data_IF_634257797792
#
_entry.id   IF_634257797792
#
_cell.length_a   1.000
_cell.length_b   1.000
_cell.length_c   1.000
_cell.angle_alpha   90.00
_cell.angle_beta   90.00
_cell.angle_gamma   90.00
#
_symmetry.space_group_name_H-M   'P 1'
#
loop_
_entity.id
_entity.type
_entity.pdbx_description
1 polymer ?
#
# COMPACT_ATOMS: atom_id res chain seq x y z
N UNK A 1 7.95 -1.78 18.95
CA UNK A 1 8.04 -2.17 17.62
C UNK A 1 7.73 -1.54 16.99
N UNK A 2 7.87 -0.89 15.57
CA UNK A 2 7.71 0.31 14.79
C UNK A 2 6.08 -0.14 14.70
N UNK A 3 5.44 1.30 14.31
CA UNK A 3 3.79 1.26 14.58
C UNK A 3 3.52 0.87 12.76
N UNK A 4 2.50 0.74 12.44
CA UNK A 4 1.64 0.07 11.25
C UNK A 4 1.36 0.90 10.49
N UNK A 5 1.37 0.58 8.97
CA UNK A 5 0.33 1.43 7.98
C UNK A 5 -1.37 1.46 8.96
N UNK A 6 -1.36 0.29 9.44
CA UNK A 6 -3.03 0.11 10.44
C UNK A 6 -3.26 1.07 11.29
N UNK A 7 -2.28 1.66 11.86
CA UNK A 7 -2.18 2.82 12.96
C UNK A 7 -2.16 4.22 12.31
N UNK A 8 -2.44 4.37 11.28
CA UNK A 8 -2.00 6.43 10.71
C UNK A 8 -3.92 6.60 10.89
N UNK A 9 -4.87 5.67 10.21
CA UNK A 9 -6.08 6.28 10.54
C UNK A 9 -6.92 6.59 11.93
N UNK A 10 -6.62 5.68 12.41
CA UNK A 10 -7.02 5.49 14.19
C UNK A 10 -6.22 6.91 14.30
N UNK A 11 -5.19 6.59 14.57
CA UNK A 11 -4.30 7.97 15.11
C UNK A 11 -5.10 9.51 14.46
N UNK A 12 -5.16 9.76 13.28
CA UNK A 12 -5.78 10.65 12.43
C UNK A 12 -7.11 10.61 13.16
N UNK A 13 -8.01 10.09 13.04
CA UNK A 13 -8.87 9.92 13.91
C UNK A 13 -9.28 10.17 15.42
N UNK A 14 -8.04 10.21 16.95
CA UNK A 14 -7.70 10.42 17.61
C UNK A 14 -7.52 11.89 17.48
N UNK A 15 -6.61 12.28 16.46
CA UNK A 15 -6.33 13.76 16.25
C UNK A 15 -7.60 14.37 16.17
N UNK A 16 -8.71 14.30 15.28
CA UNK A 16 -9.84 14.71 15.10
C UNK A 16 -10.69 14.68 16.48
N UNK A 17 -10.27 14.03 17.80
CA UNK A 17 -11.29 13.45 18.60
C UNK A 17 -12.55 12.92 18.88
N UNK A 18 -12.20 11.64 17.87
CA UNK A 18 -13.18 10.81 17.74
C UNK A 18 -13.28 9.74 19.01
N UNK A 19 -14.00 9.81 19.58
CA UNK A 19 -14.63 8.83 20.62
C UNK A 19 -13.84 7.40 20.46
N UNK A 20 -13.01 6.58 21.50
CA UNK A 20 -12.40 5.57 21.08
C UNK A 20 -11.20 5.17 19.70
N UNK A 21 -10.80 6.19 19.13
CA UNK A 21 -10.38 6.23 18.21
C UNK A 21 -8.33 5.75 19.29
N UNK A 22 -7.96 5.38 18.64
CA UNK A 22 -6.64 4.98 19.47
C UNK A 22 -5.12 4.98 18.38
N UNK A 23 -4.78 6.30 19.07
CA UNK A 23 -3.23 6.30 18.74
C UNK A 23 -2.09 5.69 19.12
N UNK A 24 -1.99 4.53 18.77
CA UNK A 24 -0.34 4.15 18.63
C UNK A 24 0.69 4.40 18.52
N UNK A 25 0.67 5.85 17.38
CA UNK A 25 1.83 6.43 17.04
C UNK A 25 2.21 7.44 17.71
N UNK A 26 1.75 7.73 19.15
CA UNK A 26 1.67 8.40 19.90
C UNK A 26 1.67 10.51 19.18
N UNK A 27 1.18 10.75 18.15
CA UNK A 27 0.88 11.93 17.18
C UNK A 27 0.31 12.76 18.66
N UNK A 28 -1.04 12.27 19.37
CA UNK A 28 -1.77 13.72 20.41
C UNK A 28 -1.00 14.57 21.00
N UNK A 29 -0.38 13.27 21.68
CA UNK A 29 0.75 13.55 22.23
C UNK A 29 2.34 14.88 21.88
N UNK A 30 2.72 14.52 20.39
CA UNK A 30 3.25 15.12 19.60
C UNK A 30 3.08 16.45 19.23
N UNK A 31 2.28 16.35 19.06
CA UNK A 31 1.19 17.41 18.31
C UNK A 31 0.53 18.96 19.67
N UNK A 32 0.64 18.09 20.58
CA UNK A 32 0.16 18.93 21.82
C UNK A 32 0.26 20.30 21.92
N UNK A 33 1.23 21.17 21.18
CA UNK A 33 1.79 22.82 21.13
C UNK A 33 0.76 23.02 20.29
N UNK A 34 -0.19 22.23 19.12
CA UNK A 34 -0.95 22.81 18.45
C UNK A 34 -2.09 23.10 19.19
N UNK A 35 -3.01 23.66 18.92
CA UNK A 35 -4.17 24.50 19.55
C UNK A 35 -5.07 23.44 18.89
N UNK A 36 -6.22 23.02 19.75
CA UNK A 36 -7.35 22.19 19.30
C UNK A 36 -7.14 21.70 17.27
N UNK A 37 -6.51 20.09 17.53
CA UNK A 37 -6.16 20.13 16.16
C UNK A 37 -7.97 19.42 15.38
N UNK A 38 -8.35 20.39 14.45
CA UNK A 38 -10.11 20.08 13.71
C UNK A 38 -9.96 19.56 12.26
N UNK A 39 -8.74 19.85 11.58
CA UNK A 39 -8.62 19.34 10.10
C UNK A 39 -6.95 18.33 10.35
N UNK A 40 -6.88 16.91 9.69
CA UNK A 40 -6.06 16.23 9.21
C UNK A 40 -6.17 16.06 7.67
N UNK A 41 -4.69 16.54 7.09
CA UNK A 41 -4.48 15.49 5.79
C UNK A 41 -3.63 14.27 6.07
N UNK A 42 -4.05 13.59 5.04
CA UNK A 42 -3.21 12.20 4.99
C UNK A 42 -2.65 12.08 3.59
N UNK A 43 -1.47 11.68 2.96
CA UNK A 43 -0.80 12.37 1.61
C UNK A 43 -0.23 10.79 1.83
N UNK A 44 -0.80 9.73 0.79
CA UNK A 44 -0.01 8.18 0.34
C UNK A 44 0.59 8.65 -0.59
N UNK A 45 1.85 8.73 -0.47
CA UNK A 45 3.12 8.66 -1.52
C UNK A 45 3.01 7.08 -2.28
N UNK A 46 2.62 6.68 -2.91
CA UNK A 46 3.04 5.63 -3.80
C UNK A 46 4.40 5.15 -3.68
N UNK A 47 4.96 3.39 -2.89
CA UNK A 47 6.11 3.25 -3.07
C UNK A 47 7.07 4.00 -2.87
N UNK A 48 6.89 4.90 -1.74
CA UNK A 48 7.54 6.23 -1.29
C UNK A 48 8.45 5.11 0.39
N UNK A 49 9.78 3.99 -0.51
CA UNK A 49 9.87 3.59 1.36
C UNK A 49 10.94 4.06 1.64
N UNK A 50 11.04 3.46 3.03
CA UNK A 50 11.75 3.97 3.97
C UNK A 50 13.55 4.06 3.50
N UNK A 51 13.83 2.99 3.37
CA UNK A 51 15.22 2.85 2.91
C UNK A 51 15.92 3.13 1.38
N UNK A 52 14.48 4.33 0.42
CA UNK A 52 14.46 4.75 -0.47
C UNK A 52 14.68 6.45 -0.46
N UNK A 53 14.54 6.86 1.10
CA UNK A 53 14.08 8.32 1.60
C UNK A 53 15.79 9.05 1.22
N UNK A 54 16.83 7.89 1.62
CA UNK A 54 18.23 9.06 1.25
C UNK A 54 18.41 9.20 -0.04
N UNK A 55 18.03 8.07 -1.13
CA UNK A 55 18.58 8.63 -2.33
C UNK A 55 17.06 9.38 -2.87
N UNK A 56 16.61 9.67 -2.67
CA UNK A 56 14.86 10.90 -2.90
C UNK A 56 15.88 11.86 -2.52
N UNK A 57 16.25 11.84 -0.96
CA UNK A 57 16.82 13.16 -1.03
C UNK A 57 17.48 13.99 -1.59
N UNK A 58 18.23 13.63 -2.65
CA UNK A 58 18.87 14.28 -3.79
C UNK A 58 18.01 15.03 -4.73
N UNK A 59 16.75 14.83 -4.85
CA UNK A 59 16.00 15.47 -5.44
C UNK A 59 14.66 16.18 -4.85
N UNK A 60 14.57 15.98 -3.77
CA UNK A 60 13.73 16.45 -2.44
C UNK A 60 13.97 17.13 -1.66
N UNK A 61 14.39 18.29 -1.89
CA UNK A 61 14.94 19.28 -0.49
C UNK A 61 14.23 19.20 0.78
N UNK A 62 12.74 18.68 0.55
CA UNK A 62 11.88 18.77 2.17
C UNK A 62 12.19 17.83 2.70
N UNK A 63 12.13 16.30 1.79
CA UNK A 63 12.55 15.11 2.22
C UNK A 63 14.02 15.17 2.78
N UNK A 64 14.81 16.00 2.31
CA UNK A 64 16.50 15.96 3.22
C UNK A 64 16.29 17.10 4.37
N UNK A 65 15.85 18.14 4.45
CA UNK A 65 15.58 18.61 5.73
C UNK A 65 14.60 17.72 6.49
N UNK A 66 13.69 16.98 6.43
CA UNK A 66 12.61 15.74 7.52
C UNK A 66 14.03 15.09 7.38
N UNK A 67 15.14 14.49 7.02
CA UNK A 67 15.94 13.52 7.13
C UNK A 67 17.20 13.91 7.71
N UNK A 68 17.38 15.16 8.21
CA UNK A 68 18.16 16.16 9.22
C UNK A 68 17.88 16.57 10.28
N UNK A 69 16.53 16.66 10.48
CA UNK A 69 15.47 16.94 11.60
C UNK A 69 15.30 18.53 12.23
N UNK A 70 15.26 19.25 10.61
CA UNK A 70 15.22 20.47 10.04
C UNK A 70 13.92 21.02 9.92
N UNK A 71 12.73 19.61 9.53
CA UNK A 71 11.22 20.27 9.79
C UNK A 71 10.51 18.47 9.82
N UNK A 72 9.82 18.77 10.68
CA UNK A 72 8.53 17.82 10.94
C UNK A 72 8.96 16.14 11.71
N UNK A 73 8.14 15.71 12.08
CA UNK A 73 8.81 14.58 12.58
C UNK A 73 8.53 13.11 11.58
N UNK A 74 9.75 12.62 12.02
CA UNK A 74 9.99 11.55 11.01
C UNK A 74 10.03 9.87 11.91
N UNK A 75 9.15 9.40 11.62
CA UNK A 75 9.31 7.59 12.10
C UNK A 75 9.10 6.39 10.72
N UNK A 76 9.82 5.69 11.18
CA UNK A 76 9.48 4.49 10.31
C UNK A 76 8.37 3.32 11.00
N UNK A 77 7.63 3.32 9.81
CA UNK A 77 6.15 2.57 9.79
C UNK A 77 7.24 0.92 9.01
N UNK A 78 6.05 0.21 9.41
CA UNK A 78 5.91 -1.26 8.66
C UNK A 78 4.39 -0.96 8.19
N UNK A 79 4.90 -1.29 6.87
CA UNK A 79 3.71 -1.52 5.87
C UNK A 79 3.26 -3.21 6.32
N UNK A 80 1.78 -3.56 5.36
CA UNK A 80 1.42 -5.07 5.40
C UNK A 80 2.25 -6.01 4.40
N UNK A 81 1.97 -7.26 4.48
CA UNK A 81 1.58 -8.48 3.80
C UNK A 81 0.95 -9.04 3.05
N UNK A 82 1.01 -9.19 1.92
CA UNK A 82 1.74 -8.97 0.67
C UNK A 82 2.08 -6.94 0.66
N UNK A 83 3.33 -6.65 0.78
CA UNK A 83 3.47 -5.28 0.05
C UNK A 83 3.06 -4.72 -0.51
N UNK A 84 1.69 -4.99 -0.77
CA UNK A 84 1.58 -4.18 -2.32
C UNK A 84 -0.04 -3.10 -1.90
N UNK A 85 -0.14 -2.50 -3.10
CA UNK A 85 -1.07 -1.45 -2.78
C UNK A 85 -2.19 -1.73 -2.50
N UNK A 86 -3.19 -2.63 -3.12
CA UNK A 86 -4.53 -3.01 -2.69
C UNK A 86 -4.31 -3.25 -1.00
N UNK A 87 -3.55 -4.20 -0.68
CA UNK A 87 -3.37 -4.64 0.70
C UNK A 87 -3.70 -3.36 1.40
N UNK A 88 -2.43 -2.59 1.27
CA UNK A 88 -1.55 -1.41 1.82
C UNK A 88 -2.81 -1.24 2.02
N UNK A 89 -3.82 -0.12 0.86
CA UNK A 89 -4.78 1.05 0.99
C UNK A 89 -5.74 0.46 2.35
N UNK A 90 -6.22 -0.81 2.24
CA UNK A 90 -7.21 -1.15 2.89
C UNK A 90 -6.83 -1.35 4.06
N UNK A 91 -5.36 -1.93 4.07
CA UNK A 91 -5.04 -1.72 6.01
C UNK A 91 -5.10 -0.30 6.38
N UNK A 92 -4.44 0.75 5.47
CA UNK A 92 -4.85 2.13 6.33
C UNK A 92 -6.38 2.30 6.63
N UNK A 93 -7.07 2.07 4.83
CA UNK A 93 -8.73 1.97 5.47
C UNK A 93 -9.31 1.97 6.53
N UNK A 94 -9.20 0.63 6.77
CA UNK A 94 -9.86 -0.50 7.57
C UNK A 94 -8.81 -0.07 9.29
N UNK A 95 -7.59 0.21 9.42
CA UNK A 95 -7.22 -0.61 10.75
C UNK A 95 -6.71 -1.39 11.27
N UNK A 96 -7.11 -2.42 9.82
CA UNK A 96 -7.02 -4.07 10.35
C UNK A 96 -5.83 -4.50 9.19
N UNK A 97 -5.29 -5.51 9.79
CA UNK A 97 -4.42 -7.11 9.03
C UNK A 97 -5.06 -7.39 8.01
N UNK A 98 -4.27 -7.41 6.92
CA UNK A 98 -4.71 -8.64 5.25
C UNK A 98 -5.60 -9.51 5.87
N UNK A 99 -5.31 -10.73 6.34
CA UNK A 99 -5.78 -11.49 6.96
C UNK A 99 -7.55 -11.23 7.72
N UNK A 100 -7.38 -10.03 8.59
CA UNK A 100 -8.91 -9.89 8.35
C UNK A 100 -9.56 -9.06 7.85
N UNK A 101 -9.38 -7.97 6.67
CA UNK A 101 -10.14 -7.48 5.89
C UNK A 101 -10.30 -8.37 4.27
N UNK A 102 -9.03 -9.31 3.94
CA UNK A 102 -9.62 -10.32 2.75
C UNK A 102 -8.56 -9.67 1.65
N UNK A 103 -8.19 -8.62 1.68
CA UNK A 103 -8.02 -8.34 0.29
C UNK A 103 -5.96 -8.60 1.02
N UNK A 104 -5.39 -9.49 0.23
CA UNK A 104 -4.33 -10.33 1.08
C UNK A 104 -3.11 -10.50 -0.59
N UNK A 105 -3.28 -9.73 -1.36
CA UNK A 105 -2.15 -9.48 -3.25
C UNK A 105 -3.10 -8.65 -3.52
N UNK A 106 -1.59 -8.28 -4.51
CA UNK A 106 -2.15 -7.83 -5.79
C UNK A 106 -3.45 -8.31 -6.96
N UNK A 107 -3.47 -9.50 -7.17
CA UNK A 107 -4.27 -10.04 -7.32
C UNK A 107 -4.47 -11.94 -7.16
N UNK A 108 -5.81 -12.10 -6.62
CA UNK A 108 -6.32 -13.42 -6.12
C UNK A 108 -7.44 -14.15 -6.61
N UNK A 109 -7.24 -16.07 -6.35
CA UNK A 109 -8.32 -16.16 -7.16
C UNK A 109 -9.93 -16.00 -6.28
N UNK A 110 -10.48 -16.30 -7.48
CA UNK A 110 -12.12 -15.91 -6.75
C UNK A 110 -12.40 -17.39 -6.39
N UNK A 111 -12.82 -17.40 -5.10
CA UNK A 111 -13.02 -18.87 -4.84
C UNK A 111 -14.13 -20.11 -5.02
N UNK A 112 -13.72 -21.19 -5.74
CA UNK A 112 -14.91 -21.83 -6.56
C UNK A 112 -15.00 -22.15 -7.59
N UNK A 113 -14.02 -21.19 -8.48
CA UNK A 113 -13.94 -20.56 -9.75
C UNK A 113 -11.96 -20.38 -10.03
N UNK A 114 -11.98 -20.49 -11.57
CA UNK A 114 -10.84 -20.28 -12.17
C UNK A 114 -10.34 -18.49 -12.56
N UNK A 115 -11.42 -17.80 -11.94
CA UNK A 115 -11.06 -16.68 -12.34
C UNK A 115 -10.36 -16.49 -11.47
N UNK A 116 -9.52 -15.30 -11.72
CA UNK A 116 -8.62 -14.40 -10.76
C UNK A 116 -9.09 -12.56 -10.89
N UNK A 117 -9.36 -11.97 -9.54
CA UNK A 117 -9.57 -10.73 -9.30
C UNK A 117 -7.98 -10.22 -8.86
N UNK A 118 -8.29 -9.34 -10.43
CA UNK A 118 -7.19 -7.97 -10.11
C UNK A 118 -7.26 -6.88 -9.23
N UNK A 119 -7.10 -6.60 -8.19
CA UNK A 119 -7.63 -5.41 -7.46
C UNK A 119 -7.80 -3.82 -7.96
N UNK A 120 -7.00 -3.76 -8.92
CA UNK A 120 -6.89 -2.34 -9.49
C UNK A 120 -7.53 -2.08 -10.59
N UNK A 121 -7.95 -3.49 -10.95
CA UNK A 121 -9.42 -3.73 -12.24
C UNK A 121 -10.23 -3.89 -11.95
N UNK A 122 -10.56 -4.46 -10.46
CA UNK A 122 -11.79 -4.29 -9.55
C UNK A 122 -12.99 -3.61 -10.20
N UNK A 123 -14.22 -4.00 -10.27
CA UNK A 123 -15.29 -3.29 -10.26
C UNK A 123 -16.49 -3.71 -8.96
N UNK A 124 -17.70 -4.51 -9.70
CA UNK A 124 -18.75 -4.78 -8.71
C UNK A 124 -18.50 -6.57 -8.39
N UNK A 125 -17.50 -7.29 -9.28
CA UNK A 125 -17.66 -8.48 -9.45
C UNK A 125 -16.23 -8.91 -8.78
N UNK A 126 -16.43 -9.80 -7.87
CA UNK A 126 -17.16 -9.93 -6.76
C UNK A 126 -17.73 -8.80 -5.86
N UNK A 127 -18.82 -8.66 -5.11
CA UNK A 127 -19.35 -7.38 -4.59
C UNK A 127 -18.04 -6.98 -3.33
N UNK A 128 -18.05 -5.54 -3.62
CA UNK A 128 -16.95 -4.97 -2.36
C UNK A 128 -17.08 -5.07 -0.96
N UNK A 129 -18.34 -5.14 -0.86
CA UNK A 129 -19.11 -5.31 0.65
C UNK A 129 -18.73 -6.64 1.46
N UNK A 130 -18.98 -7.50 0.25
CA UNK A 130 -18.64 -9.06 1.18
C UNK A 130 -17.02 -9.55 0.36
N UNK A 131 -16.55 -8.89 -0.19
CA UNK A 131 -15.53 -9.03 -0.57
C UNK A 131 -13.90 -8.60 0.31
N UNK A 132 -14.30 -7.24 0.73
CA UNK A 132 -13.87 -6.17 1.98
C UNK A 132 -15.35 -6.40 3.20
N UNK A 133 -15.30 -6.97 4.31
CA UNK A 133 -16.58 -6.67 5.09
C UNK A 133 -16.62 -6.10 6.08
N UNK A 134 -15.07 -5.61 6.59
CA UNK A 134 -14.79 -4.71 7.39
C UNK A 134 -15.58 -3.33 7.57
N UNK A 135 -16.00 -2.67 8.23
CA UNK A 135 -15.53 -1.14 8.33
C UNK A 135 -14.59 -0.37 8.37
N UNK A 136 -14.70 0.89 7.12
CA UNK A 136 -13.63 2.04 6.88
C UNK A 136 -13.56 2.63 8.17
N UNK A 137 -12.18 3.47 8.03
CA UNK A 137 -12.61 4.28 9.33
C UNK A 137 -12.96 5.73 8.85
N UNK A 138 -13.44 5.81 7.34
CA UNK A 138 -14.12 7.00 6.63
C UNK A 138 -15.69 6.58 7.20
N UNK A 139 -16.35 5.88 6.96
CA UNK A 139 -17.52 5.00 7.88
C UNK A 139 -17.50 5.07 9.47
N UNK A 140 -16.35 5.29 10.21
CA UNK A 140 -16.49 5.43 11.32
C UNK A 140 -16.32 6.96 11.61
N UNK A 141 -15.66 7.80 11.26
CA UNK A 141 -15.76 9.05 10.94
C UNK A 141 -16.98 9.57 10.53
N UNK A 142 -17.76 9.26 9.90
CA UNK A 142 -18.69 9.67 9.56
C UNK A 142 -20.16 9.78 10.54
N UNK A 143 -19.88 7.90 11.02
CA UNK A 143 -20.64 8.21 12.19
C UNK A 143 -20.58 9.00 13.42
N UNK A 144 -19.30 9.33 13.44
CA UNK A 144 -18.74 10.25 14.80
C UNK A 144 -19.27 11.78 13.98
N UNK A 145 -20.03 11.87 13.24
CA UNK A 145 -20.20 13.51 12.93
C UNK A 145 -18.51 14.22 12.06
N UNK A 146 -17.70 13.57 12.23
CA UNK A 146 -16.75 14.00 11.35
C UNK A 146 -16.49 13.64 9.86
N UNK A 147 -16.37 15.16 8.94
CA UNK A 147 -16.54 14.83 7.65
C UNK A 147 -15.28 14.39 6.95
N UNK A 148 -15.37 13.56 5.89
CA UNK A 148 -14.18 12.82 5.58
C UNK A 148 -14.12 12.87 3.91
N UNK A 149 -13.33 13.17 3.31
CA UNK A 149 -13.05 13.33 1.91
C UNK A 149 -11.94 12.70 1.25
N UNK A 150 -12.07 12.29 -0.14
CA UNK A 150 -10.62 11.42 -0.60
C UNK A 150 -10.77 12.15 -2.46
N UNK A 151 -9.33 12.98 -2.04
CA UNK A 151 -8.73 13.89 -3.39
C UNK A 151 -8.41 12.69 -4.17
N UNK A 152 -9.04 12.13 -5.33
CA UNK A 152 -8.43 10.60 -6.24
C UNK A 152 -8.70 10.92 -7.46
N UNK A 153 -7.57 10.17 -8.06
CA UNK A 153 -8.10 10.46 -9.86
C UNK A 153 -9.18 9.73 -10.27
N UNK A 154 -9.78 10.36 -11.50
CA UNK A 154 -11.45 10.25 -11.44
C UNK A 154 -11.71 9.10 -11.78
N UNK A 155 -10.90 8.12 -12.40
CA UNK A 155 -10.44 7.01 -13.15
C UNK A 155 -10.77 6.04 -11.71
N UNK A 156 -10.80 6.42 -10.82
CA UNK A 156 -10.75 5.13 -9.37
C UNK A 156 -12.41 5.45 -8.96
N UNK A 157 -12.99 6.42 -9.69
CA UNK A 157 -14.79 6.47 -9.40
C UNK A 157 -15.20 4.79 -9.74
N UNK A 158 -16.10 4.43 -8.85
CA UNK A 158 -16.85 2.95 -9.06
C UNK A 158 -15.68 2.05 -9.13
N UNK A 159 -14.48 2.01 -8.72
CA UNK A 159 -13.69 1.12 -8.37
C UNK A 159 -14.02 0.48 -7.35
N UNK A 160 -13.57 -1.26 -7.07
CA UNK A 160 -14.15 -1.47 -5.72
C UNK A 160 -13.06 -1.39 -5.10
N UNK A 161 -11.64 -1.52 -5.81
CA UNK A 161 -11.07 -0.77 -4.39
C UNK A 161 -11.23 0.14 -3.64
N UNK A 162 -11.15 1.23 -4.34
CA UNK A 162 -11.42 2.42 -3.98
C UNK A 162 -12.92 2.39 -2.93
N UNK A 163 -13.75 1.13 -2.80
CA UNK A 163 -14.90 1.37 -1.48
C UNK A 163 -14.80 -0.04 -1.19
N UNK A 164 -13.43 -0.90 -1.12
CA UNK A 164 -13.60 -1.14 -0.44
C UNK A 164 -12.69 -0.66 1.14
N UNK A 165 -11.58 0.58 0.28
CA UNK A 165 -10.35 1.24 1.34
C UNK A 165 -11.25 2.63 1.75
N UNK A 166 -12.09 2.68 1.13
CA UNK A 166 -12.59 4.03 1.10
C UNK A 166 -13.98 4.75 1.62
N UNK A 167 -14.53 3.25 1.02
CA UNK A 167 -16.34 3.70 1.63
C UNK A 167 -16.38 4.61 2.60
N UNK A 168 -18.06 5.35 2.86
CA UNK A 168 -17.99 6.92 3.59
C UNK A 168 -17.06 8.07 3.45
N UNK A 169 -16.49 7.70 2.15
CA UNK A 169 -15.98 9.47 2.26
C UNK A 169 -16.78 9.94 1.45
N UNK A 170 -16.77 11.21 1.33
CA UNK A 170 -16.63 11.97 0.27
C UNK A 170 -15.34 11.94 -1.09
N UNK A 171 -16.10 11.29 -2.11
CA UNK A 171 -15.49 11.52 -3.50
C UNK A 171 -15.32 13.20 -4.05
N UNK A 172 -13.63 13.15 -4.19
CA UNK A 172 -13.35 14.46 -4.56
C UNK A 172 -13.07 14.35 -6.01
N UNK A 173 -12.98 14.04 -7.17
CA UNK A 173 -12.18 13.59 -8.47
C UNK A 173 -10.76 14.97 -8.98
N UNK A 174 -9.76 14.75 -8.89
CA UNK A 174 -9.03 15.18 -9.86
C UNK A 174 -8.53 14.40 -10.77
N UNK A 175 -7.89 15.12 -11.41
CA UNK A 175 -7.21 14.71 -13.20
C UNK A 175 -5.46 15.46 -13.47
N UNK A 176 -5.33 15.43 -14.38
CA UNK A 176 -4.10 16.08 -14.56
C UNK A 176 -4.34 17.45 -15.10
N UNK A 177 -4.99 18.20 -15.40
CA UNK A 177 -5.56 19.35 -15.50
C UNK A 177 -5.54 20.22 -14.70
N UNK A 178 -6.29 20.03 -13.36
CA UNK A 178 -6.04 20.56 -12.27
C UNK A 178 -4.77 20.51 -10.83
N UNK A 179 -4.74 21.91 -10.69
CA UNK A 179 -3.60 21.95 -9.23
C UNK A 179 -3.53 21.12 -8.32
N UNK A 180 -3.60 19.94 -8.52
CA UNK A 180 -3.87 18.99 -7.25
C UNK A 180 -3.27 18.93 -5.95
N UNK A 181 -2.01 19.95 -5.61
CA UNK A 181 -1.65 20.39 -4.37
C UNK A 181 -2.53 21.73 -3.71
N UNK A 182 -3.10 22.68 -4.83
CA UNK A 182 -4.11 23.62 -4.81
C UNK A 182 -5.34 23.05 -4.06
N UNK A 183 -5.79 22.09 -4.94
CA UNK A 183 -6.96 21.10 -4.86
C UNK A 183 -7.24 20.43 -2.95
N UNK A 184 -5.67 20.09 -2.66
CA UNK A 184 -5.92 19.45 -1.48
C UNK A 184 -5.61 20.29 -0.94
N UNK A 185 -5.38 21.55 -0.36
CA UNK A 185 -5.17 22.60 0.18
C UNK A 185 -6.19 23.20 0.63
N UNK A 186 -7.59 23.70 -0.73
CA UNK A 186 -8.71 24.11 -0.82
C UNK A 186 -9.51 23.31 0.30
N UNK A 187 -9.45 21.78 -0.37
CA UNK A 187 -10.37 20.81 0.58
C UNK A 187 -10.30 21.06 2.41
N UNK A 188 -8.88 20.77 2.42
CA UNK A 188 -7.92 20.96 3.71
C UNK A 188 -8.91 22.28 5.17
N UNK A 189 -8.61 23.38 4.27
CA UNK A 189 -9.43 25.19 4.47
C UNK A 189 -10.98 24.83 4.37
N UNK A 190 -11.71 24.34 3.64
CA UNK A 190 -13.25 24.03 3.36
C UNK A 190 -13.74 23.94 4.31
N UNK A 191 -13.47 23.07 5.25
CA UNK A 191 -14.11 22.24 6.85
C UNK A 191 -13.22 21.55 7.26
N UNK A 192 -13.60 21.50 8.94
CA UNK A 192 -12.81 20.44 9.52
C UNK A 192 -12.62 18.91 9.50
N UNK A 193 -11.95 18.12 9.71
CA UNK A 193 -12.31 17.02 9.35
C UNK A 193 -10.77 16.31 8.81
N UNK A 194 -11.26 15.11 7.81
CA UNK A 194 -10.45 14.28 7.51
C UNK A 194 -10.02 14.29 5.76
N UNK A 195 -8.72 14.76 4.91
CA UNK A 195 -8.36 14.95 3.78
C UNK A 195 -7.61 14.01 3.60
N UNK A 196 -8.06 12.71 2.65
CA UNK A 196 -7.20 11.81 2.20
C UNK A 196 -6.45 12.05 1.02
N UNK A 197 -5.70 12.11 0.80
CA UNK A 197 -4.68 12.19 -0.99
C UNK A 197 -4.00 11.36 -1.48
N UNK A 198 -3.43 10.50 -2.31
CA UNK A 198 -2.85 9.59 -3.27
C UNK A 198 -1.90 10.14 -4.44
N UNK A 199 -0.96 10.16 -4.66
CA UNK A 199 0.02 9.95 -5.65
C UNK A 199 0.62 8.65 -6.03
N UNK A 200 0.40 8.40 -7.18
CA UNK A 200 1.68 7.31 -7.64
C UNK A 200 2.67 7.51 -8.81
N UNK A 201 3.16 8.72 -9.07
CA UNK A 201 4.36 9.02 -9.83
C UNK A 201 5.25 8.54 -9.45
N UNK A 202 5.66 8.14 -8.21
CA UNK A 202 6.96 7.69 -7.92
C UNK A 202 6.86 6.00 -7.61
N UNK A 203 5.92 5.40 -7.62
CA UNK A 203 5.65 4.35 -8.09
C UNK A 203 5.90 3.73 -9.66
N UNK A 204 5.04 4.09 -10.30
CA UNK A 204 5.08 4.25 -11.65
C UNK A 204 6.14 4.62 -12.48
N UNK A 205 7.35 5.35 -11.82
CA UNK A 205 8.42 5.47 -12.23
C UNK A 205 9.63 4.56 -11.97
N UNK A 206 9.38 3.96 -10.79
CA UNK A 206 10.06 3.18 -9.97
C UNK A 206 9.74 1.66 -11.39
N UNK A 207 8.61 1.31 -11.53
CA UNK A 207 8.18 0.10 -12.41
C UNK A 207 8.88 0.47 -13.67
N UNK A 208 8.30 1.42 -14.22
CA UNK A 208 8.75 1.62 -15.68
C UNK A 208 10.05 2.04 -15.82
N UNK A 209 10.84 2.65 -15.33
CA UNK A 209 11.83 3.25 -15.70
C UNK A 209 13.08 2.56 -14.57
N UNK A 210 12.98 2.33 -12.91
CA UNK A 210 13.74 1.68 -12.34
C UNK A 210 14.32 2.41 -11.17
N UNK A 211 14.16 2.32 -10.44
CA UNK A 211 14.68 3.07 -9.27
C UNK A 211 16.09 3.73 -9.39
N UNK A 212 16.33 5.20 -9.12
CA UNK A 212 17.68 5.43 -9.07
C UNK A 212 17.50 6.26 -10.58
N UNK A 213 16.75 6.01 -11.53
CA UNK A 213 16.72 6.60 -12.85
C UNK A 213 16.29 8.35 -12.78
N UNK A 214 16.39 9.29 -13.97
CA UNK A 214 16.14 10.32 -13.82
C UNK A 214 14.66 10.66 -13.86
N UNK A 215 14.15 9.74 -14.30
CA UNK A 215 12.66 9.65 -14.14
C UNK A 215 11.83 9.76 -13.13
N UNK A 216 12.76 8.78 -12.44
CA UNK A 216 12.35 8.63 -10.62
C UNK A 216 13.06 9.69 -9.85
N UNK A 217 13.85 10.18 -10.09
CA UNK A 217 14.20 11.79 -9.51
C UNK A 217 13.23 12.93 -10.02
N UNK A 218 12.93 12.78 -10.87
CA UNK A 218 11.39 13.67 -11.72
C UNK A 218 10.73 13.68 -11.20
N UNK A 219 10.13 12.71 -10.37
CA UNK A 219 9.03 11.66 -9.70
C UNK A 219 9.01 12.30 -8.25
N UNK A 220 10.37 12.05 -7.93
CA UNK A 220 10.50 12.79 -6.19
C UNK A 220 10.46 14.38 -6.27
N UNK A 221 11.37 14.96 -7.65
CA UNK A 221 11.04 16.45 -7.58
C UNK A 221 9.53 16.63 -7.24
N UNK A 222 8.70 16.08 -8.57
CA UNK A 222 7.38 16.53 -8.33
C UNK A 222 6.57 15.98 -6.63
N UNK A 223 6.75 15.06 -6.27
CA UNK A 223 6.51 14.80 -4.91
C UNK A 223 6.70 15.98 -4.18
N UNK A 224 7.92 16.35 -3.89
CA UNK A 224 8.73 17.26 -3.29
C UNK A 224 7.66 18.69 -2.75
N UNK A 225 7.92 19.32 -4.46
CA UNK A 225 6.61 20.77 -4.82
C UNK A 225 5.77 20.21 -4.43
N UNK A 226 4.48 19.11 -4.17
CA UNK A 226 3.78 19.09 -3.48
C UNK A 226 3.26 18.76 -2.47
N UNK A 227 4.60 18.66 -1.54
CA UNK A 227 4.55 18.22 -0.23
C UNK A 227 5.17 19.80 0.56
N UNK A 228 6.14 20.30 -0.48
CA UNK A 228 6.61 21.61 0.12
C UNK A 228 4.95 22.79 -0.16
N UNK A 229 4.50 22.66 -0.98
CA UNK A 229 3.29 23.76 -0.91
C UNK A 229 2.26 23.03 -0.19
N UNK A 230 1.90 21.56 0.57
CA UNK A 230 0.99 21.32 1.56
C UNK A 230 1.47 21.87 2.61
N UNK A 231 3.02 21.92 3.03
CA UNK A 231 3.32 22.16 4.62
C UNK A 231 3.52 23.90 4.24
N UNK A 232 3.53 24.88 3.29
CA UNK A 232 3.33 25.93 3.13
C UNK A 232 1.96 26.86 3.60
N UNK A 233 1.57 25.82 3.19
CA UNK A 233 -0.31 26.32 3.12
C UNK A 233 -1.11 25.81 4.29
N UNK A 234 -0.29 24.99 5.13
CA UNK A 234 -1.39 24.30 5.97
C UNK A 234 -2.17 25.09 7.28
N UNK A 235 -3.35 24.96 7.09
CA UNK A 235 -3.89 25.80 8.26
C UNK A 235 -3.12 25.56 10.07
N UNK A 236 -3.02 26.26 10.94
CA UNK A 236 -2.84 26.48 11.84
C UNK A 236 -3.12 24.96 12.91
N UNK A 237 -4.27 25.18 12.99
CA UNK A 237 -5.49 24.08 13.67
C UNK A 237 -4.71 22.72 12.68
N UNK A 238 -4.46 22.53 11.60
CA UNK A 238 -4.19 21.47 10.86
C UNK A 238 -2.68 20.31 11.18
N UNK A 239 -3.11 19.07 10.37
CA UNK A 239 -1.64 18.37 11.11
C UNK A 239 -1.45 17.84 9.48
N UNK A 240 -0.40 17.29 8.60
CA UNK A 240 -0.04 16.74 7.19
C UNK A 240 0.33 15.35 8.06
N UNK A 241 -0.13 14.28 7.96
CA UNK A 241 0.59 12.95 7.45
C UNK A 241 0.41 12.43 6.19
N UNK A 242 2.06 12.36 6.17
CA UNK A 242 2.78 11.44 4.71
C UNK A 242 3.11 10.22 5.12
N UNK A 243 2.50 9.35 4.05
CA UNK A 243 3.12 7.77 4.51
C UNK A 243 3.34 6.96 3.19
N UNK A 244 3.60 6.12 3.01
CA UNK A 244 3.38 5.18 1.74
C UNK A 244 2.97 3.81 2.16
N UNK A 245 2.46 3.03 1.12
CA UNK A 245 1.90 1.53 1.16
C UNK A 245 2.83 0.68 1.22
N UNK A 246 3.91 1.14 0.36
CA UNK A 246 5.57 0.19 0.26
C UNK A 246 6.26 0.68 0.13
N UNK A 247 7.73 0.00 0.21
CA UNK A 247 8.98 0.37 -0.52
C UNK A 247 8.98 -0.75 -2.23
N UNK A 248 10.32 -0.51 -2.33
CA UNK A 248 10.38 -1.57 -3.09
C UNK A 248 12.16 -1.56 -3.68
N UNK A 249 11.83 -2.18 -4.94
CA UNK A 249 13.72 -2.38 -4.78
C UNK A 249 13.46 -3.20 -6.83
N UNK A 250 14.93 -2.90 -7.75
CA UNK A 250 14.78 -3.04 -8.77
C UNK A 250 15.41 -4.33 -9.25
N UNK A 251 14.66 -5.06 -9.40
CA UNK A 251 14.50 -6.63 -10.37
C UNK A 251 15.37 -7.28 -11.64
N UNK A 252 16.97 -7.39 -10.79
CA UNK A 252 17.61 -7.62 -12.47
C UNK A 252 17.52 -8.73 -13.20
N UNK A 253 17.45 -8.95 -14.67
CA UNK A 253 17.28 -9.81 -15.25
C UNK A 253 17.51 -11.35 -14.91
N UNK A 254 18.90 -11.40 -14.12
CA UNK A 254 19.12 -12.85 -14.30
C UNK A 254 18.54 -13.64 -12.87
N UNK A 255 17.78 -12.11 -12.10
CA UNK A 255 17.03 -12.78 -10.91
C UNK A 255 15.75 -13.21 -11.30
N UNK A 256 15.31 -12.84 -12.51
CA UNK A 256 14.15 -13.40 -12.53
C UNK A 256 13.79 -14.61 -13.31
N UNK A 257 12.58 -15.41 -12.35
CA UNK A 257 12.25 -16.89 -13.38
C UNK A 257 11.07 -16.53 -13.61
N UNK A 258 10.77 -17.04 -14.85
CA UNK A 258 9.13 -16.87 -15.51
C UNK A 258 8.70 -18.87 -15.21
N UNK A 259 7.35 -18.76 -14.52
CA UNK A 259 7.07 -19.29 -14.57
C UNK A 259 6.64 -20.13 -15.68
N UNK A 260 5.87 -19.46 -16.35
CA UNK A 260 5.37 -20.42 -18.02
C UNK A 260 6.27 -20.74 -18.89
N UNK A 261 7.56 -20.07 -18.59
CA UNK A 261 8.79 -20.82 -19.33
C UNK A 261 9.50 -22.34 -19.10
N UNK A 262 9.40 -22.58 -17.51
CA UNK A 262 9.45 -23.95 -17.02
C UNK A 262 8.25 -24.55 -17.33
N UNK A 263 7.76 -26.11 -17.60
CA UNK A 263 6.93 -26.86 -17.87
C UNK A 263 6.81 -27.67 -16.03
N UNK A 264 7.66 -27.48 -15.67
CA UNK A 264 7.79 -28.08 -14.31
C UNK A 264 6.94 -27.15 -13.22
N UNK A 265 7.50 -25.83 -13.68
CA UNK A 265 6.59 -25.35 -12.36
C UNK A 265 5.22 -24.97 -12.50
N UNK A 266 4.59 -25.66 -14.20
CA UNK A 266 3.11 -25.62 -14.36
C UNK A 266 2.62 -26.56 -13.90
N UNK A 267 3.45 -27.81 -14.00
CA UNK A 267 2.75 -28.96 -13.58
C UNK A 267 2.08 -29.21 -12.21
N UNK A 268 1.02 -29.41 -11.89
CA UNK A 268 -0.50 -29.53 -11.13
C UNK A 268 -0.50 -28.10 -10.65
N UNK A 269 -0.50 -27.06 -11.62
CA UNK A 269 -0.92 -25.60 -11.14
C UNK A 269 -2.55 -25.52 -11.38
N UNK A 270 -3.14 -25.01 -11.25
CA UNK A 270 -4.68 -24.81 -11.95
C UNK A 270 -5.02 -23.65 -12.10
N UNK A 271 -4.19 -22.35 -11.21
CA UNK A 271 -4.50 -21.13 -10.94
C UNK A 271 -3.12 -20.36 -10.39
N UNK A 272 -2.49 -19.28 -11.11
CA UNK A 272 -1.40 -18.60 -10.53
C UNK A 272 -2.13 -17.36 -10.65
N UNK A 273 -2.16 -16.75 -9.42
CA UNK A 273 -2.39 -15.40 -8.77
C UNK A 273 -1.04 -14.97 -7.74
N UNK A 274 -1.60 -13.67 -6.92
CA UNK A 274 -0.57 -12.96 -6.74
C UNK A 274 -0.08 -11.75 -7.29
N UNK A 275 1.50 -11.77 -7.18
CA UNK A 275 2.13 -10.72 -8.28
C UNK A 275 3.78 -11.30 -7.92
N UNK A 276 4.51 -10.66 -8.73
CA UNK A 276 5.99 -11.02 -9.29
C UNK A 276 6.44 -11.31 -7.80
N UNK A 277 6.86 -10.60 -6.69
CA UNK A 277 7.28 -10.96 -5.46
C UNK A 277 6.56 -12.10 -4.91
N UNK A 278 5.12 -12.34 -4.62
CA UNK A 278 4.51 -13.32 -4.12
C UNK A 278 3.37 -13.90 -4.67
N UNK A 279 3.90 -15.47 -5.52
CA UNK A 279 2.63 -16.30 -6.04
C UNK A 279 1.96 -17.18 -5.37
N UNK A 280 0.82 -17.22 -5.48
CA UNK A 280 -0.51 -17.52 -4.86
C UNK A 280 -0.24 -19.23 -6.38
N UNK A 281 -0.34 -19.90 -5.92
CA UNK A 281 -0.60 -20.94 -6.49
C UNK A 281 -1.76 -21.74 -5.76
N UNK A 282 -2.94 -22.43 -7.00
CA UNK A 282 -3.82 -23.01 -6.72
C UNK A 282 -3.91 -24.33 -7.13
N UNK A 283 -3.95 -25.36 -7.06
CA UNK A 283 -3.62 -26.82 -7.05
C UNK A 283 -4.63 -27.55 -8.00
N UNK A 284 -4.50 -28.26 -8.64
CA UNK A 284 -5.10 -29.53 -8.87
C UNK A 284 -5.33 -30.00 -7.29
N UNK A 285 -6.70 -31.26 -7.32
CA UNK A 285 -6.99 -31.80 -6.41
C UNK A 285 -5.87 -33.07 -6.26
N UNK A 286 -5.06 -32.86 -4.95
CA UNK A 286 -4.15 -33.61 -4.56
C UNK A 286 -3.18 -33.57 -4.77
N UNK A 287 -2.04 -32.51 -5.75
CA UNK A 287 -1.39 -31.87 -6.34
C UNK A 287 -0.53 -30.70 -5.32
N UNK A 288 -0.93 -30.40 -4.32
CA UNK A 288 -0.18 -29.43 -3.31
C UNK A 288 1.15 -30.10 -2.96
N UNK A 289 1.43 -30.99 -2.32
CA UNK A 289 2.07 -31.18 -1.98
C UNK A 289 3.45 -31.32 -3.03
N UNK A 290 3.39 -32.26 -3.94
CA UNK A 290 4.12 -32.32 -5.46
C UNK A 290 4.67 -30.75 -5.66
N UNK A 291 3.62 -29.92 -5.91
CA UNK A 291 3.82 -28.78 -6.71
C UNK A 291 4.52 -27.92 -5.49
N UNK A 292 4.41 -28.37 -3.85
CA UNK A 292 5.37 -27.32 -3.02
C UNK A 292 6.71 -27.59 -3.24
N UNK A 293 7.59 -28.90 -3.13
CA UNK A 293 8.18 -30.00 -3.46
C UNK A 293 9.34 -29.37 -4.80
N UNK A 294 8.73 -29.37 -5.84
CA UNK A 294 9.05 -28.93 -6.94
C UNK A 294 9.46 -27.60 -6.72
N UNK A 295 9.04 -26.65 -6.12
CA UNK A 295 8.60 -24.98 -6.44
C UNK A 295 9.99 -24.95 -5.21
N UNK A 296 9.94 -25.61 -4.07
CA UNK A 296 11.24 -25.80 -3.27
C UNK A 296 12.81 -26.00 -3.85
N UNK A 297 12.92 -26.85 -4.69
CA UNK A 297 14.04 -27.46 -5.25
C UNK A 297 14.05 -26.46 -6.39
N UNK A 298 13.31 -26.22 -7.06
CA UNK A 298 13.64 -24.95 -8.32
C UNK A 298 14.12 -23.60 -8.43
N UNK A 299 13.48 -23.44 -6.80
CA UNK A 299 13.86 -21.91 -6.26
C UNK A 299 14.61 -21.67 -4.94
N UNK A 300 15.48 -22.35 -4.80
CA UNK A 300 16.24 -22.91 -3.49
C UNK A 300 17.29 -21.33 -3.57
N UNK A 301 17.07 -20.53 -2.42
CA UNK A 301 17.68 -19.57 -2.48
C UNK A 301 17.13 -18.52 -3.01
N UNK A 302 16.17 -18.54 -3.85
CA UNK A 302 15.43 -16.95 -4.57
C UNK A 302 14.32 -16.91 -3.80
N UNK A 303 13.82 -18.14 -3.60
CA UNK A 303 11.98 -18.04 -2.50
C UNK A 303 11.75 -18.54 -0.91
N UNK A 304 11.32 -18.59 -0.61
CA UNK A 304 10.33 -19.69 0.65
C UNK A 304 9.14 -19.52 0.23
N UNK A 305 9.05 -21.16 -0.04
CA UNK A 305 7.99 -21.67 -0.73
C UNK A 305 7.01 -22.79 0.56
N UNK A 306 6.17 -21.91 0.71
CA UNK A 306 4.96 -22.12 2.19
C UNK A 306 3.83 -23.01 1.72
N UNK A 307 3.05 -24.59 2.36
CA UNK A 307 1.70 -24.48 1.98
C UNK A 307 0.56 -23.84 2.34
N UNK A 308 -0.38 -23.41 2.08
CA UNK A 308 -0.88 -22.45 2.64
C UNK A 308 -1.02 -22.18 4.17
N UNK A 309 -1.09 -23.28 5.05
CA UNK A 309 -1.22 -23.01 6.49
C UNK A 309 -0.06 -23.01 7.14
N UNK A 310 1.29 -23.20 6.51
CA UNK A 310 2.16 -22.89 6.39
C UNK A 310 2.44 -21.25 6.48
N UNK A 311 2.00 -20.64 5.61
CA UNK A 311 2.45 -19.50 5.34
C UNK A 311 1.27 -18.64 6.17
N UNK A 312 -0.27 -19.30 6.36
CA UNK A 312 -1.07 -18.04 7.61
C UNK A 312 0.12 -18.36 9.09
N UNK A 313 0.71 -19.50 9.36
CA UNK A 313 1.33 -19.85 10.63
C UNK A 313 2.61 -18.97 10.72
N UNK A 314 3.12 -18.11 9.97
CA UNK A 314 4.00 -17.08 10.31
C UNK A 314 3.37 -16.46 10.70
N UNK A 315 2.43 -15.62 10.70
CA UNK A 315 1.47 -14.41 11.35
C UNK A 315 1.79 -13.14 10.17
N UNK A 316 2.57 -13.42 8.70
CA UNK A 316 2.35 -12.29 8.21
C UNK A 316 1.34 -11.45 7.79
N UNK A 317 0.18 -12.33 7.31
CA UNK A 317 -1.18 -11.74 7.34
C UNK A 317 -1.77 -11.11 8.24
N UNK A 318 -1.07 -11.22 9.47
CA UNK A 318 -1.99 -11.07 10.74
C UNK A 318 -3.24 -12.37 10.98
N UNK A 319 -3.77 -12.15 11.80
CA UNK A 319 -5.26 -13.04 11.97
C UNK A 319 -5.98 -13.10 11.00
N UNK A 320 -5.73 -14.51 10.38
CA UNK A 320 -6.75 -14.74 9.26
C UNK A 320 -8.46 -15.44 9.69
N UNK A 321 -9.23 -14.84 9.15
CA UNK A 321 -10.43 -14.86 9.19
C UNK A 321 -11.06 -16.32 7.91
N UNK A 322 -11.63 -17.10 8.50
CA UNK A 322 -12.06 -18.48 7.51
C UNK A 322 -12.19 -18.26 6.60
N UNK A 323 -13.17 -17.05 6.48
CA UNK A 323 -13.89 -17.00 4.43
C UNK A 323 -12.83 -16.47 3.67
N UNK A 324 -11.52 -16.03 4.36
CA UNK A 324 -10.17 -15.34 3.46
C UNK A 324 -9.78 -16.86 3.14
N UNK A 325 -9.37 -17.60 3.69
CA UNK A 325 -8.13 -18.60 3.57
C UNK A 325 -8.48 -19.40 2.09
N UNK A 326 -9.53 -19.46 1.68
CA UNK A 326 -9.48 -19.92 0.05
C UNK A 326 -8.69 -18.59 -0.91
N UNK A 327 -8.71 -17.74 -0.45
CA UNK A 327 -7.90 -16.59 -1.15
C UNK A 327 -6.66 -16.67 -1.55
N UNK A 328 -5.87 -17.22 -0.27
CA UNK A 328 -4.51 -17.71 -0.08
C UNK A 328 -4.56 -19.07 -1.46
N UNK A 329 -3.29 -19.19 -2.23
CA UNK A 329 -2.89 -20.48 -2.86
C UNK A 329 -2.74 -21.32 -2.05
N UNK A 330 -2.74 -22.82 -2.53
CA UNK A 330 -2.49 -24.07 -1.62
C UNK A 330 -0.98 -23.98 -1.00
N UNK A 331 -0.32 -23.44 -2.15
CA UNK A 331 0.86 -23.33 -2.47
C UNK A 331 1.32 -21.45 -1.86
N UNK A 332 1.89 -21.26 -1.61
CA UNK A 332 2.43 -19.71 -1.33
C UNK A 332 4.04 -19.70 -1.82
N UNK A 333 4.14 -18.83 -2.90
CA UNK A 333 5.73 -18.82 -2.93
C UNK A 333 6.04 -16.99 -2.64
N UNK A 334 6.99 -16.82 -1.42
CA UNK A 334 7.96 -15.35 -1.18
C UNK A 334 8.89 -15.32 -1.55
N UNK A 335 9.38 -14.59 -2.46
CA UNK A 335 10.71 -14.23 -3.44
C UNK A 335 11.71 -13.56 -1.79
N UNK A 336 12.44 -14.10 -1.88
CA UNK A 336 13.66 -13.43 -0.89
C UNK A 336 14.69 -12.64 -1.72
N UNK A 337 15.47 -11.74 -1.41
CA UNK A 337 16.34 -10.86 -2.01
C UNK A 337 15.83 -9.80 -3.03
N UNK A 338 16.39 -10.10 -4.48
CA UNK A 338 15.81 -9.54 -5.34
C UNK A 338 15.27 -10.10 -6.34
N UNK A 339 15.20 -11.27 -6.21
CA UNK A 339 14.62 -12.20 -6.53
C UNK A 339 12.94 -11.85 -7.32
N UNK A 340 12.53 -12.09 -8.80
CA UNK A 340 11.35 -12.01 -9.07
C UNK A 340 10.49 -13.83 -10.09
N UNK A 341 9.00 -13.77 -10.02
CA UNK A 341 8.24 -15.29 -10.13
C UNK A 341 7.25 -14.50 -11.40
N UNK A 342 7.85 -14.29 -12.66
CA UNK A 342 7.05 -13.51 -13.52
C UNK A 342 6.02 -14.74 -14.15
N UNK A 343 4.90 -14.13 -14.52
CA UNK A 343 3.83 -15.45 -15.12
C UNK A 343 3.47 -15.14 -16.60
N UNK A 344 4.26 -14.83 -17.26
CA UNK A 344 3.93 -14.01 -18.30
C UNK A 344 2.81 -14.81 -19.63
N UNK A 345 2.61 -16.30 -18.98
CA UNK A 345 1.19 -16.80 -19.91
C UNK A 345 0.06 -16.32 -19.06
N UNK A 346 -0.12 -15.62 -18.04
CA UNK A 346 -1.18 -15.37 -17.22
C UNK A 346 -1.43 -14.06 -17.00
N UNK A 347 -0.27 -13.07 -17.32
CA UNK A 347 -0.01 -11.63 -17.33
C UNK A 347 -0.08 -11.06 -18.27
N UNK A 348 -0.62 -9.28 -18.51
CA UNK A 348 0.00 -8.82 -19.61
C UNK A 348 1.54 -8.45 -19.88
N UNK A 349 1.88 -8.24 -21.21
CA UNK A 349 3.11 -8.47 -21.45
C UNK A 349 3.54 -7.34 -20.70
N UNK A 350 3.24 -6.55 -20.42
CA UNK A 350 3.87 -5.15 -19.76
C UNK A 350 4.42 -5.29 -18.43
N UNK A 351 3.84 -6.66 -17.57
CA UNK A 351 4.38 -6.68 -16.24
C UNK A 351 5.72 -7.39 -16.47
N UNK A 352 6.10 -8.11 -17.41
CA UNK A 352 7.60 -8.91 -18.20
C UNK A 352 8.42 -7.83 -18.35
N UNK A 353 8.13 -6.48 -18.13
CA UNK A 353 9.16 -5.14 -18.44
C UNK A 353 9.32 -4.25 -17.52
N UNK A 354 8.15 -4.73 -16.23
CA UNK A 354 8.59 -3.99 -15.23
C UNK A 354 9.92 -3.90 -14.55
N UNK A 355 10.43 -3.08 -14.32
CA UNK A 355 11.94 -2.88 -13.68
C UNK A 355 11.97 -2.86 -12.14
N UNK A 356 11.33 -2.06 -11.37
CA UNK A 356 11.21 -2.19 -10.15
C UNK A 356 10.26 -2.52 -9.94
N UNK A 357 10.16 -3.40 -8.20
CA UNK A 357 9.10 -4.43 -7.82
C UNK A 357 8.82 -4.20 -6.52
N UNK A 358 7.55 -4.65 -5.99
CA UNK A 358 7.46 -4.85 -4.53
C UNK A 358 6.36 -6.01 -4.41
N UNK A 359 6.28 -6.09 -3.04
CA UNK A 359 4.91 -7.09 -2.45
C UNK A 359 5.85 -8.09 -1.52
N UNK A 360 6.96 -8.63 -1.45
CA UNK A 360 7.41 -9.82 -0.80
C UNK A 360 8.06 -8.68 0.66
N UNK A 361 8.00 -9.91 2.02
CA UNK A 361 8.37 -9.40 3.46
C UNK A 361 10.24 -9.28 3.36
N UNK A 362 10.51 -8.32 2.51
CA UNK A 362 11.96 -7.80 2.78
C UNK A 362 11.58 -6.49 3.36
N UNK A 363 13.16 -6.17 3.99
CA UNK A 363 12.51 -4.64 4.72
C UNK A 363 12.79 -3.41 2.93
N UNK A 364 13.17 -4.19 2.52
CA UNK A 364 13.24 -2.78 1.48
C UNK A 364 11.74 -2.60 1.06
N UNK A 365 10.99 -3.35 1.20
CA UNK A 365 9.67 -3.44 0.53
C UNK A 365 8.67 -2.67 2.28
N UNK A 366 9.10 -3.73 2.80
CA UNK A 366 8.09 -3.15 4.39
C UNK A 366 7.87 -2.02 4.85
N UNK A 367 9.31 -1.62 4.74
CA UNK A 367 9.35 -0.37 5.75
C UNK A 367 9.39 0.95 5.09
N UNK A 368 8.28 1.74 5.62
CA UNK A 368 7.92 2.75 5.05
C UNK A 368 7.96 3.88 5.99
N UNK A 369 7.60 5.44 5.78
CA UNK A 369 7.48 6.42 6.52
C UNK A 369 6.50 7.16 6.66
N UNK A 370 6.58 7.44 8.22
CA UNK A 370 5.69 8.75 8.63
C UNK A 370 6.42 10.24 8.78
N UNK A 371 5.62 10.61 7.69
CA UNK A 371 6.11 12.22 8.12
C UNK A 371 5.19 12.98 8.95
N UNK A 372 5.10 13.80 9.81
CA UNK A 372 4.15 14.48 10.88
C UNK A 372 4.95 15.71 10.04
N UNK A 373 3.68 16.82 9.61
CA UNK A 373 3.64 18.18 9.46
C UNK A 373 2.94 18.85 10.63
N UNK A 374 3.01 20.00 11.14
CA UNK A 374 2.11 21.00 11.87
C UNK A 374 2.61 22.37 11.56
N UNK A 375 2.07 23.39 11.34
CA UNK A 375 2.10 24.96 10.89
C UNK A 375 2.86 25.39 11.98
N UNK A 376 3.35 24.74 12.72
CA UNK A 376 4.73 25.57 13.73
C UNK A 376 6.07 24.55 13.23
N UNK A 377 5.58 23.71 12.61
CA UNK A 377 7.24 22.82 11.95
C UNK A 377 7.79 24.28 10.84
N UNK A 378 7.50 25.47 10.86
CA UNK A 378 7.98 26.50 10.35
C UNK A 378 9.14 27.03 11.54
N UNK A 379 10.20 26.39 11.61
CA UNK A 379 11.46 26.78 12.79
C UNK A 379 12.84 27.38 11.90
#
# INVERSE_FOLDING_TARGET
MPGSICDVLPAAAALLGVPGALDRLALTDWVGHVNQVDRVAVLLVDALGWHLLPELAAAAPLLASVLTGGIGRLDQLTCTFPSTTPTSLVSLGTGAQPGEHGILGFTLSIPGTDRVLNHVRWRDDPPHRQWQPLPTWFERLAQAGVSARTVLPEGFLGSGLTDAAYRGARFVPTNATKDYAQQLADELRAEPGLVYGYTAELDTAAHVFGIGSSQWHDAAAHVNDLLTRLVETLPRNAVLLVTADHGGLNVPDDARVDLDADPRLREGVRVVAGEPRVRYLHTQPGAAVDVADTWRELLDGWAQVYSRDQAVSTGLFGPVHPRHLPRIGDVVVVCTGDAAVLATGHEPPESARLIGFHGAATAAEMAIPLIVFTSLSRG
#
